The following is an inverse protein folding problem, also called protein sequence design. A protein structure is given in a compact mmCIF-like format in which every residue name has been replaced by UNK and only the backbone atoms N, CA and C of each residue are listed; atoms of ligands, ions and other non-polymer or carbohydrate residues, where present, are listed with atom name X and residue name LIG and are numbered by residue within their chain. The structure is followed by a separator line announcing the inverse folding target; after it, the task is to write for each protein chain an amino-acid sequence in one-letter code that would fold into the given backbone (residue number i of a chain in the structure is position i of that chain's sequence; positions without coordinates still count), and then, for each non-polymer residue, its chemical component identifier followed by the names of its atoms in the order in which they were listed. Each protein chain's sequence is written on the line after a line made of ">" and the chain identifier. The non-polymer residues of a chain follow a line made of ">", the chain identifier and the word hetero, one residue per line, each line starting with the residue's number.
data_IF_310221687058
#
_entry.id   IF_310221687058
#
_cell.length_a   1.000
_cell.length_b   1.000
_cell.length_c   1.000
_cell.angle_alpha   90.00
_cell.angle_beta   90.00
_cell.angle_gamma   90.00
#
_symmetry.space_group_name_H-M   'P 1'
#
loop_
_entity.id
_entity.type
_entity.pdbx_description
1 polymer ?
#
# COMPACT_ATOMS: atom_id res chain seq x y z
N UNK A 1 -17.67 28.14 -25.80
CA UNK A 1 -17.93 26.93 -24.62
C UNK A 1 -18.19 25.73 -25.11
N UNK A 2 -18.00 25.22 -26.35
CA UNK A 2 -17.96 23.75 -26.14
C UNK A 2 -16.73 23.14 -25.74
N UNK A 3 -15.55 23.96 -26.66
CA UNK A 3 -14.17 23.80 -25.93
C UNK A 3 -13.72 23.39 -24.73
N UNK A 4 -14.67 24.59 -23.47
CA UNK A 4 -13.99 23.84 -22.51
C UNK A 4 -15.00 23.23 -21.33
N UNK A 5 -16.34 22.79 -22.14
CA UNK A 5 -16.86 21.65 -21.38
C UNK A 5 -16.02 20.32 -21.25
N UNK A 6 -15.67 20.19 -23.19
CA UNK A 6 -14.98 19.16 -23.47
C UNK A 6 -13.77 19.00 -22.80
N UNK A 7 -13.23 19.62 -22.85
CA UNK A 7 -11.65 19.92 -22.15
C UNK A 7 -11.72 19.60 -20.03
N UNK A 8 -12.92 20.05 -19.52
CA UNK A 8 -12.94 19.93 -18.27
C UNK A 8 -13.57 18.22 -18.06
N UNK A 9 -14.62 18.05 -18.79
CA UNK A 9 -14.86 16.69 -18.78
C UNK A 9 -13.86 15.34 -19.01
N UNK A 10 -13.03 15.87 -20.19
CA UNK A 10 -11.54 14.57 -20.70
C UNK A 10 -11.00 14.60 -19.42
N UNK A 11 -10.64 15.95 -18.39
CA UNK A 11 -9.96 16.44 -17.39
C UNK A 11 -10.25 15.67 -16.25
N UNK A 12 -11.50 15.42 -16.02
CA UNK A 12 -12.43 14.82 -15.30
C UNK A 12 -12.10 12.99 -15.16
N UNK A 13 -12.79 12.65 -16.89
CA UNK A 13 -12.48 11.26 -17.24
C UNK A 13 -10.72 10.99 -16.63
N UNK A 14 -9.91 11.74 -17.35
CA UNK A 14 -8.63 11.16 -17.15
C UNK A 14 -8.37 11.10 -15.91
N UNK A 15 -8.64 12.09 -14.87
CA UNK A 15 -8.44 11.85 -13.30
C UNK A 15 -9.23 10.40 -12.59
N UNK A 16 -10.05 10.25 -13.03
CA UNK A 16 -10.67 8.46 -12.79
C UNK A 16 -10.17 7.79 -13.12
N UNK A 17 -9.41 7.81 -14.79
CA UNK A 17 -8.65 6.77 -14.97
C UNK A 17 -7.07 6.23 -14.11
N UNK A 18 -6.59 7.65 -14.25
CA UNK A 18 -5.27 7.79 -13.34
C UNK A 18 -5.43 7.39 -11.54
N UNK A 19 -6.66 7.82 -11.19
CA UNK A 19 -6.94 7.00 -9.72
C UNK A 19 -7.22 5.58 -9.82
N UNK A 20 -7.93 5.16 -10.96
CA UNK A 20 -8.12 3.66 -10.42
C UNK A 20 -7.67 2.70 -10.68
N UNK A 21 -7.74 1.67 -10.14
CA UNK A 21 -7.17 0.53 -10.10
C UNK A 21 -6.75 -0.86 -10.92
N UNK A 22 -7.89 -0.30 -12.06
CA UNK A 22 -8.02 -1.39 -13.17
C UNK A 22 -7.99 -0.78 -14.51
N UNK A 23 -6.74 -0.84 -14.97
CA UNK A 23 -6.48 -0.08 -16.44
C UNK A 23 -6.78 -0.13 -17.36
N UNK A 24 -7.58 -1.41 -17.53
CA UNK A 24 -8.49 -1.81 -18.54
C UNK A 24 -10.19 -1.10 -19.14
N UNK A 25 -10.61 -0.93 -17.73
CA UNK A 25 -11.47 -0.57 -17.62
C UNK A 25 -11.63 0.86 -18.17
N UNK A 26 -10.62 1.70 -17.49
CA UNK A 26 -10.36 3.12 -17.80
C UNK A 26 -9.78 3.14 -19.47
N UNK A 27 -8.95 2.61 -19.72
CA UNK A 27 -8.48 2.52 -21.33
C UNK A 27 -10.23 2.60 -22.12
N UNK A 28 -10.95 1.58 -21.95
CA UNK A 28 -12.14 1.16 -22.49
C UNK A 28 -12.52 2.76 -22.49
N UNK A 29 -13.18 3.39 -21.26
CA UNK A 29 -14.11 4.19 -21.20
C UNK A 29 -13.57 5.65 -22.26
N UNK A 30 -12.12 5.64 -21.57
CA UNK A 30 -11.38 6.87 -22.35
C UNK A 30 -11.73 6.48 -24.21
N UNK A 31 -11.73 5.49 -24.95
CA UNK A 31 -11.95 5.20 -26.28
C UNK A 31 -13.11 5.41 -26.44
N UNK A 32 -14.43 5.09 -25.49
CA UNK A 32 -15.86 5.01 -25.98
C UNK A 32 -16.44 6.80 -25.62
N UNK A 33 -15.63 7.21 -24.75
CA UNK A 33 -16.19 8.86 -24.55
C UNK A 33 -15.56 9.43 -25.88
N UNK A 34 -14.35 9.12 -26.07
CA UNK A 34 -13.82 9.91 -27.09
C UNK A 34 -14.29 10.14 -28.86
N UNK A 35 -14.41 8.72 -29.06
CA UNK A 35 -15.57 8.05 -29.72
C UNK A 35 -16.81 9.12 -30.32
N UNK A 36 -18.28 8.98 -28.86
CA UNK A 36 -19.27 9.59 -28.42
C UNK A 36 -19.09 11.43 -28.76
N UNK A 37 -17.76 11.62 -28.17
CA UNK A 37 -17.26 13.37 -28.34
C UNK A 37 -17.21 13.65 -29.38
N UNK A 38 -16.14 12.61 -30.45
CA UNK A 38 -16.26 13.34 -32.13
C UNK A 38 -17.37 12.82 -32.58
N UNK A 39 -18.46 11.85 -32.50
CA UNK A 39 -19.85 11.63 -33.17
C UNK A 39 -20.41 12.86 -32.97
N UNK A 40 -20.68 13.58 -31.72
CA UNK A 40 -21.59 14.80 -31.37
C UNK A 40 -20.62 15.90 -31.85
N UNK A 41 -19.18 16.09 -31.46
CA UNK A 41 -18.45 17.25 -32.24
C UNK A 41 -19.31 17.23 -33.68
N UNK A 42 -18.68 15.91 -34.44
CA UNK A 42 -19.44 16.56 -36.10
C UNK A 42 -20.89 16.28 -36.41
N UNK A 43 -21.66 15.84 -35.81
CA UNK A 43 -22.95 16.41 -35.83
C UNK A 43 -23.68 17.57 -35.42
N UNK A 44 -22.93 18.03 -34.59
CA UNK A 44 -23.02 19.43 -33.93
C UNK A 44 -22.38 20.43 -35.21
N UNK A 45 -21.29 19.96 -35.97
CA UNK A 45 -20.99 21.21 -36.59
C UNK A 45 -21.28 21.25 -38.31
N UNK A 46 -22.58 19.99 -37.88
CA UNK A 46 -23.21 19.68 -39.58
C UNK A 46 -23.99 20.56 -40.16
N UNK A 47 -24.36 21.31 -39.50
CA UNK A 47 -25.36 22.81 -38.96
C UNK A 47 -23.94 23.96 -40.28
N UNK A 48 -24.01 24.30 -41.37
CA UNK A 48 -23.46 25.35 -42.26
C UNK A 48 -21.98 25.71 -42.14
N UNK A 49 -21.00 24.58 -42.06
CA UNK A 49 -20.10 25.30 -42.22
C UNK A 49 -18.72 24.73 -43.25
N UNK A 50 -18.23 25.44 -44.26
CA UNK A 50 -17.54 24.96 -45.40
C UNK A 50 -15.71 23.34 -44.63
N UNK A 51 -15.94 22.69 -45.43
CA UNK A 51 -15.15 21.50 -44.70
C UNK A 51 -14.19 21.26 -44.39
N UNK A 52 -13.29 22.33 -44.53
CA UNK A 52 -12.10 22.48 -44.25
C UNK A 52 -11.64 23.26 -42.85
N UNK A 53 -12.93 24.25 -42.71
CA UNK A 53 -13.46 24.36 -41.28
C UNK A 53 -13.39 23.73 -40.55
N UNK A 54 -14.42 22.43 -40.35
CA UNK A 54 -15.02 21.21 -39.77
C UNK A 54 -13.66 20.34 -39.38
N UNK A 55 -12.80 20.22 -40.14
CA UNK A 55 -11.75 19.27 -40.09
C UNK A 55 -10.57 19.77 -38.94
N UNK A 56 -10.61 21.07 -39.12
CA UNK A 56 -9.53 22.19 -38.25
C UNK A 56 -10.25 22.19 -36.86
N UNK A 57 -11.41 22.38 -36.90
CA UNK A 57 -12.13 22.15 -35.41
C UNK A 57 -12.04 20.56 -35.16
N UNK A 58 -12.36 19.98 -35.54
CA UNK A 58 -12.39 18.80 -35.27
C UNK A 58 -11.26 18.06 -34.50
N UNK A 59 -9.86 18.67 -35.36
CA UNK A 59 -8.27 18.49 -35.12
C UNK A 59 -8.10 19.30 -33.52
N UNK A 60 -8.74 20.67 -33.67
CA UNK A 60 -8.73 21.25 -32.45
C UNK A 60 -9.28 20.73 -31.27
N UNK A 61 -10.33 20.26 -31.26
CA UNK A 61 -11.70 19.46 -30.31
C UNK A 61 -10.47 17.87 -29.55
N UNK A 62 -10.00 17.38 -30.53
CA UNK A 62 -9.28 16.19 -30.07
C UNK A 62 -8.01 16.44 -29.85
N UNK A 63 -7.59 17.51 -29.95
CA UNK A 63 -5.78 17.54 -29.23
C UNK A 63 -6.57 18.20 -28.03
N UNK A 64 -7.51 19.18 -27.81
CA UNK A 64 -7.89 19.59 -26.18
C UNK A 64 -8.52 18.46 -25.57
N UNK A 65 -8.79 17.26 -25.93
CA UNK A 65 -9.54 16.19 -25.07
C UNK A 65 -8.64 15.33 -24.74
N UNK A 66 -7.49 14.84 -25.60
CA UNK A 66 -6.46 14.28 -25.64
C UNK A 66 -5.46 14.95 -24.58
N UNK A 67 -4.92 15.85 -24.41
CA UNK A 67 -4.06 16.88 -23.47
C UNK A 67 -4.53 17.25 -22.39
N UNK A 68 -5.82 17.40 -22.04
CA UNK A 68 -6.89 17.20 -20.74
C UNK A 68 -7.12 15.96 -20.09
N UNK A 69 -7.32 14.96 -21.06
CA UNK A 69 -7.26 13.63 -20.27
C UNK A 69 -5.95 13.11 -19.50
N UNK A 70 -4.18 13.64 -20.71
CA UNK A 70 -3.22 13.48 -20.52
C UNK A 70 -2.86 13.93 -18.55
N UNK A 71 -3.19 15.31 -18.95
CA UNK A 71 -3.38 15.92 -17.41
C UNK A 71 -3.98 15.08 -16.31
N UNK A 72 -5.37 14.63 -16.61
CA UNK A 72 -6.25 14.48 -15.57
C UNK A 72 -5.14 13.03 -15.23
N UNK A 73 -4.77 12.56 -15.84
CA UNK A 73 -4.41 11.22 -15.97
C UNK A 73 -3.28 10.69 -14.62
N UNK A 74 -2.46 11.73 -14.93
CA UNK A 74 -1.02 11.93 -14.66
C UNK A 74 -1.67 12.80 -13.00
N UNK A 75 -2.66 13.54 -12.64
CA UNK A 75 -2.65 13.66 -11.80
C UNK A 75 -3.52 12.77 -11.21
N UNK A 76 -4.89 12.10 -11.20
CA UNK A 76 -5.18 11.01 -11.01
C UNK A 76 -3.70 9.97 -10.30
N UNK A 77 -2.77 9.55 -11.23
CA UNK A 77 -1.61 9.00 -10.69
C UNK A 77 -1.23 9.84 -9.52
N UNK A 78 -0.88 10.65 -9.48
CA UNK A 78 -0.09 11.20 -8.55
C UNK A 78 -0.94 11.28 -7.38
N UNK A 79 -2.38 11.63 -6.62
CA UNK A 79 -3.01 11.81 -6.51
C UNK A 79 -3.19 10.03 -5.44
N UNK A 80 -3.16 9.05 -6.48
CA UNK A 80 -2.83 7.52 -5.85
C UNK A 80 -1.31 7.33 -5.64
N UNK A 81 -0.66 7.89 -5.79
CA UNK A 81 0.87 7.90 -5.10
C UNK A 81 1.47 9.07 -4.21
N UNK A 82 0.47 9.59 -3.89
CA UNK A 82 0.40 10.54 -2.55
C UNK A 82 0.24 9.95 -1.34
N UNK A 83 0.18 8.85 -0.99
CA UNK A 83 0.24 8.35 -0.08
C UNK A 83 1.07 8.19 0.57
N UNK A 84 1.48 8.97 1.39
CA UNK A 84 2.74 9.17 2.32
C UNK A 84 3.50 8.09 2.57
N UNK A 85 4.87 8.25 1.64
CA UNK A 85 5.35 6.84 1.58
C UNK A 85 4.85 6.19 3.17
N UNK A 86 4.64 4.82 3.38
CA UNK A 86 3.91 4.01 4.48
C UNK A 86 5.45 4.35 4.65
N UNK A 87 5.63 4.54 6.02
CA UNK A 87 7.35 4.41 6.78
C UNK A 87 7.26 3.52 6.64
N UNK A 88 8.86 2.60 5.96
CA UNK A 88 8.72 1.55 5.98
C UNK A 88 8.85 0.80 7.55
N UNK A 89 7.96 -0.23 7.88
CA UNK A 89 7.80 -0.37 9.27
C UNK A 89 8.98 -0.96 9.89
N UNK A 90 10.09 -0.38 10.72
CA UNK A 90 11.16 -0.51 10.82
C UNK A 90 11.14 -1.27 11.66
N UNK A 91 12.04 -3.13 11.18
CA UNK A 91 12.21 -4.32 11.72
C UNK A 91 12.97 -3.82 12.76
N UNK A 92 12.84 -4.08 14.07
CA UNK A 92 13.73 -4.14 14.96
C UNK A 92 14.59 -4.66 14.90
N UNK A 93 15.20 -5.51 14.03
CA UNK A 93 16.51 -5.84 13.75
C UNK A 93 17.08 -5.20 12.76
N UNK A 94 17.00 -4.24 12.31
CA UNK A 94 17.45 -3.26 10.87
C UNK A 94 19.20 -2.76 11.52
N UNK A 95 19.94 -3.58 10.76
CA UNK A 95 21.70 -3.50 11.25
C UNK A 95 21.88 -4.13 11.81
N UNK A 96 20.87 -5.28 12.55
CA UNK A 96 21.38 -5.94 13.67
C UNK A 96 21.24 -7.66 13.02
N UNK A 97 21.94 -8.73 13.99
CA UNK A 97 21.31 -9.81 13.86
C UNK A 97 19.97 -10.36 13.85
N UNK A 98 19.60 -10.98 12.49
CA UNK A 98 17.73 -11.52 12.02
C UNK A 98 17.81 -12.62 12.87
N UNK A 99 16.46 -12.89 13.68
CA UNK A 99 16.06 -13.74 14.39
C UNK A 99 16.24 -14.99 13.54
N UNK A 100 15.94 -16.00 14.35
CA UNK A 100 16.86 -17.99 13.90
C UNK A 100 15.96 -18.16 13.03
N UNK A 101 14.59 -17.83 12.72
CA UNK A 101 13.17 -18.76 12.30
C UNK A 101 12.44 -17.54 11.98
N UNK A 102 11.28 -18.06 10.87
CA UNK A 102 10.15 -17.09 10.53
C UNK A 102 9.62 -16.60 11.73
N UNK A 103 8.78 -17.71 12.67
CA UNK A 103 7.92 -17.78 13.55
C UNK A 103 8.43 -16.71 14.38
N UNK A 104 9.69 -16.47 15.14
CA UNK A 104 10.28 -15.46 15.92
C UNK A 104 10.05 -14.26 15.04
N UNK A 105 10.75 -14.66 13.80
CA UNK A 105 10.61 -12.68 13.06
C UNK A 105 9.28 -12.35 13.06
N UNK A 106 7.89 -13.12 12.75
CA UNK A 106 6.68 -13.05 12.84
C UNK A 106 6.19 -12.15 14.01
N UNK A 107 6.88 -12.82 14.60
CA UNK A 107 6.26 -12.19 16.75
C UNK A 107 7.20 -11.45 16.94
N UNK A 108 8.45 -10.92 16.81
CA UNK A 108 8.58 -9.42 16.91
C UNK A 108 8.09 -8.48 16.19
N UNK A 109 7.46 -8.82 14.85
CA UNK A 109 6.86 -7.69 13.98
C UNK A 109 5.52 -7.32 14.80
N UNK A 110 4.85 -8.05 15.39
CA UNK A 110 3.63 -8.16 15.85
C UNK A 110 3.89 -7.96 17.52
N UNK A 111 5.09 -7.78 18.03
CA UNK A 111 5.46 -7.66 19.79
C UNK A 111 5.89 -6.11 19.08
N UNK A 112 6.45 -5.42 18.10
CA UNK A 112 7.33 -4.22 18.03
C UNK A 112 5.76 -3.07 17.78
N UNK A 113 4.67 -3.95 17.32
CA UNK A 113 3.70 -3.04 16.86
C UNK A 113 2.80 -2.70 17.53
N UNK A 114 2.77 -3.43 18.85
CA UNK A 114 1.63 -3.97 20.23
C UNK A 114 2.82 -3.12 21.28
N UNK A 115 4.02 -2.93 21.37
CA UNK A 115 4.82 -1.90 21.83
C UNK A 115 4.87 -0.18 21.24
N UNK A 116 4.90 -0.29 19.84
CA UNK A 116 4.54 0.98 19.33
C UNK A 116 3.16 1.03 19.15
N UNK A 117 1.81 0.90 19.71
CA UNK A 117 0.21 0.90 19.74
C UNK A 117 0.48 1.65 21.69
N UNK A 118 1.72 1.35 22.74
CA UNK A 118 2.17 1.40 23.91
C UNK A 118 2.65 2.68 23.99
N UNK A 119 3.00 3.26 23.22
CA UNK A 119 3.87 4.74 23.05
C UNK A 119 5.22 4.57 23.31
N UNK A 120 6.04 3.66 22.84
CA UNK A 120 7.36 2.81 23.04
C UNK A 120 7.62 3.12 21.55
N UNK A 121 9.10 4.11 21.40
CA UNK A 121 9.07 4.62 20.28
C UNK A 121 10.41 3.48 19.75
N UNK A 122 10.86 3.85 18.41
CA UNK A 122 11.17 2.77 17.47
C UNK A 122 12.74 2.58 18.11
N UNK A 123 13.49 3.30 18.87
CA UNK A 123 14.68 3.26 19.48
C UNK A 123 15.01 1.92 20.75
N UNK A 124 13.84 2.25 21.64
CA UNK A 124 13.61 1.51 22.62
C UNK A 124 12.63 -0.35 21.83
N UNK A 125 12.50 -0.26 20.85
CA UNK A 125 11.92 -1.32 20.78
C UNK A 125 13.11 -2.17 20.28
N UNK A 126 14.31 -1.40 19.23
CA UNK A 126 15.28 -1.66 19.06
C UNK A 126 15.96 -2.27 19.96
N UNK A 127 16.34 -1.44 21.41
CA UNK A 127 17.42 -1.68 22.62
C UNK A 127 16.54 -3.05 23.14
N UNK A 128 15.26 -3.35 23.14
CA UNK A 128 14.30 -4.45 23.61
C UNK A 128 15.19 -5.44 23.07
N UNK A 129 15.06 -5.75 21.52
CA UNK A 129 15.51 -6.25 20.95
C UNK A 129 17.08 -7.07 20.73
N UNK A 130 18.00 -5.86 20.96
CA UNK A 130 19.63 -6.18 21.80
C UNK A 130 19.08 -7.11 22.83
N UNK A 131 18.35 -6.88 24.10
CA UNK A 131 18.40 -7.60 25.49
C UNK A 131 17.95 -9.06 24.44
N UNK A 132 17.11 -9.10 23.81
CA UNK A 132 17.23 -10.58 23.00
C UNK A 132 17.65 -11.37 22.48
N UNK A 133 19.04 -10.28 21.69
CA UNK A 133 20.06 -11.00 21.16
C UNK A 133 21.08 -11.90 22.09
N UNK A 134 21.19 -10.68 23.54
CA UNK A 134 21.94 -11.20 24.52
C UNK A 134 21.34 -12.31 25.06
N UNK A 135 20.42 -12.85 25.65
CA UNK A 135 20.00 -13.78 25.91
C UNK A 135 20.10 -14.62 25.12
N UNK A 136 19.14 -14.53 23.96
CA UNK A 136 19.61 -15.79 22.58
C UNK A 136 20.89 -16.45 23.20
N UNK A 137 22.44 -15.66 22.75
CA UNK A 137 23.59 -16.06 22.87
C UNK A 137 23.76 -16.49 24.32
N UNK A 138 23.06 -16.43 25.76
CA UNK A 138 22.97 -17.05 26.34
C UNK A 138 22.54 -18.55 26.67
N UNK A 139 21.13 -18.71 25.75
CA UNK A 139 20.91 -19.56 25.99
C UNK A 139 21.29 -20.51 25.01
N UNK A 140 22.01 -20.22 23.83
CA UNK A 140 23.03 -21.09 23.08
C UNK A 140 23.92 -21.69 23.96
N UNK A 141 24.58 -21.10 24.69
CA UNK A 141 25.78 -21.69 25.42
C UNK A 141 25.09 -22.76 26.73
N UNK A 142 23.63 -22.41 27.23
CA UNK A 142 23.00 -23.46 27.98
C UNK A 142 22.59 -25.07 27.29
N UNK A 143 21.72 -24.62 26.08
CA UNK A 143 21.64 -25.83 25.40
C UNK A 143 23.26 -26.90 24.82
N UNK A 144 24.02 -26.02 24.60
CA UNK A 144 25.42 -26.78 24.09
C UNK A 144 25.99 -27.58 25.78
N UNK A 145 25.89 -27.07 26.76
CA UNK A 145 26.03 -27.76 27.66
C UNK A 145 25.13 -28.66 28.34
N UNK A 146 23.83 -28.97 27.97
CA UNK A 146 22.86 -29.86 28.11
C UNK A 146 23.22 -30.59 27.50
N UNK A 147 23.68 -30.31 25.91
CA UNK A 147 24.38 -31.70 25.07
C UNK A 147 25.41 -32.67 25.68
N UNK A 148 26.23 -31.61 25.86
CA UNK A 148 27.61 -32.42 26.40
C UNK A 148 27.47 -33.37 27.39
N UNK A 149 26.47 -32.79 28.58
CA UNK A 149 26.50 -33.49 29.66
C UNK A 149 25.17 -34.41 29.76
N UNK A 150 24.98 -34.72 28.27
CA UNK A 150 24.03 -36.14 28.17
C UNK A 150 24.81 -36.91 28.17
N UNK A 151 24.81 -38.00 29.56
CA UNK A 151 24.53 -39.17 29.60
C UNK A 151 22.97 -39.89 30.18
N UNK A 152 22.45 -40.41 29.69
CA UNK A 152 21.31 -41.33 29.95
C UNK A 152 19.31 -41.14 30.27
N UNK A 153 18.75 -41.40 29.70
CA UNK A 153 17.49 -42.24 29.87
C UNK A 153 16.19 -41.52 30.49
N UNK A 154 16.18 -40.34 30.56
CA UNK A 154 14.92 -38.97 30.77
C UNK A 154 14.96 -38.17 29.73
N UNK A 155 13.51 -37.78 29.65
CA UNK A 155 13.30 -36.79 28.25
C UNK A 155 12.89 -34.94 29.45
N UNK A 156 13.66 -34.84 29.83
CA UNK A 156 13.84 -33.41 30.48
C UNK A 156 13.12 -32.65 29.28
N UNK A 157 12.12 -31.65 29.94
CA UNK A 157 11.89 -30.47 29.17
C UNK A 157 12.82 -30.29 28.04
N UNK A 158 13.36 -29.64 27.26
CA UNK A 158 14.57 -29.31 26.79
C UNK A 158 14.68 -27.38 26.29
N UNK A 159 15.55 -26.96 27.00
CA UNK A 159 15.81 -25.37 26.75
C UNK A 159 15.89 -25.54 25.22
N UNK A 160 14.88 -24.34 24.73
CA UNK A 160 14.67 -23.95 23.48
C UNK A 160 14.90 -22.32 23.11
N UNK A 161 15.35 -21.76 22.42
CA UNK A 161 15.56 -20.49 22.08
C UNK A 161 14.58 -19.93 21.66
N UNK A 162 13.42 -20.49 20.98
CA UNK A 162 12.09 -20.05 20.97
C UNK A 162 10.79 -20.96 21.01
N UNK A 163 10.07 -20.48 21.82
CA UNK A 163 8.81 -21.73 22.23
C UNK A 163 7.26 -21.17 21.58
N UNK A 164 7.28 -22.02 20.61
CA UNK A 164 5.76 -21.40 19.51
C UNK A 164 4.66 -21.28 20.36
N UNK A 165 4.59 -22.22 21.40
CA UNK A 165 3.33 -22.31 22.49
C UNK A 165 3.31 -21.28 23.30
N UNK A 166 4.67 -19.98 23.67
CA UNK A 166 4.52 -19.01 24.14
C UNK A 166 5.00 -17.99 23.57
N UNK A 167 4.72 -17.38 22.40
CA UNK A 167 5.21 -16.20 21.89
C UNK A 167 5.30 -14.93 22.54
N UNK A 168 6.35 -14.24 22.11
CA UNK A 168 6.80 -12.78 23.04
C UNK A 168 5.53 -11.95 22.55
N UNK A 169 4.68 -11.51 21.88
CA UNK A 169 3.49 -11.12 21.70
C UNK A 169 2.44 -10.92 22.78
N UNK A 170 2.27 -12.32 23.28
CA UNK A 170 1.07 -12.86 24.30
C UNK A 170 1.52 -12.31 25.43
N UNK A 171 2.61 -11.94 25.87
CA UNK A 171 3.20 -11.31 27.07
C UNK A 171 2.57 -9.72 27.13
N UNK A 172 1.90 -8.90 26.00
CA UNK A 172 1.47 -7.77 26.02
C UNK A 172 -0.23 -8.05 25.55
N UNK A 173 -0.90 -6.78 26.47
CA UNK A 173 -1.97 -6.61 26.29
C UNK A 173 -2.85 -6.78 24.74
N UNK A 174 -3.58 -7.69 24.38
CA UNK A 174 -4.81 -7.47 23.44
C UNK A 174 -5.51 -6.31 23.42
N UNK A 175 -5.93 -5.70 23.98
CA UNK A 175 -6.82 -4.62 24.22
C UNK A 175 -6.11 -2.90 24.09
N UNK A 176 -5.43 -2.85 23.09
CA UNK A 176 -4.69 -2.23 22.77
C UNK A 176 -5.13 -1.44 21.60
N UNK A 177 -6.23 -0.62 21.94
CA UNK A 177 -7.51 0.32 20.80
C UNK A 177 -5.82 1.03 20.36
N UNK A 178 -5.26 0.71 19.53
CA UNK A 178 -4.92 1.68 18.28
C UNK A 178 -5.91 2.22 17.51
N UNK A 179 -5.16 4.00 17.57
CA UNK A 179 -6.28 4.97 16.83
C UNK A 179 -6.90 4.20 15.88
N UNK A 180 -7.69 4.31 15.35
CA UNK A 180 -8.91 3.69 14.07
C UNK A 180 -8.29 4.06 13.32
N UNK A 181 -7.21 4.24 12.42
CA UNK A 181 -6.46 4.44 11.21
C UNK A 181 -7.81 4.43 10.31
N UNK A 182 -9.02 5.10 10.23
CA UNK A 182 -9.66 5.00 8.95
C UNK A 182 -9.59 4.49 7.76
N UNK A 183 -9.61 3.31 7.25
CA UNK A 183 -9.33 3.21 5.88
C UNK A 183 -9.80 4.24 4.96
N UNK A 184 -8.79 4.66 4.13
CA UNK A 184 -8.85 6.05 3.01
C UNK A 184 -9.98 5.13 2.18
N UNK A 185 -10.78 4.87 2.50
CA UNK A 185 -11.60 3.89 0.98
C UNK A 185 -12.28 4.93 0.10
N UNK A 186 -11.12 4.93 -1.00
CA UNK A 186 -11.81 5.50 -2.14
C UNK A 186 -13.11 5.29 -2.36
N UNK A 187 -14.01 6.54 -2.82
CA UNK A 187 -15.33 6.83 -3.11
C UNK A 187 -16.16 5.41 -4.00
N UNK A 188 -15.35 4.41 -4.34
CA UNK A 188 -16.29 3.40 -5.16
C UNK A 188 -16.42 2.28 -4.29
N UNK A 189 -16.31 2.02 -2.89
CA UNK A 189 -16.21 0.79 -2.12
C UNK A 189 -16.98 1.50 -0.95
N UNK A 190 -18.34 2.05 -0.94
CA UNK A 190 -19.09 1.95 0.39
C UNK A 190 -20.92 1.41 -0.55
N UNK A 191 -20.98 0.55 -0.65
CA UNK A 191 -22.24 -0.06 -1.05
C UNK A 191 -21.72 -1.92 -0.87
N UNK A 192 -22.41 -2.09 0.61
CA UNK A 192 -23.74 -2.50 1.07
C UNK A 192 -23.99 -2.61 2.43
N UNK A 193 -24.95 -1.64 3.17
CA UNK A 193 -25.29 -2.38 4.17
C UNK A 193 -25.38 -4.31 4.39
#
# INVERSE_FOLDING_TARGET
>A
MIYIGYGIFALVLGYFIGASNTPVVASFFAIAAALLGTIFGVIKIEVNSPNQKKLNLLGILISIFSTSLLIGAIIGEKYRNYETPIKQKIVPWEGRQAPSNTYEALDWIITAKKLSALGYNTSQIAELYEIRLVEKARLERIIAQEKENRNDYYPSENTVIYNQSNPFHTMLPDNLTAPKKSPARGPASETDN
#
